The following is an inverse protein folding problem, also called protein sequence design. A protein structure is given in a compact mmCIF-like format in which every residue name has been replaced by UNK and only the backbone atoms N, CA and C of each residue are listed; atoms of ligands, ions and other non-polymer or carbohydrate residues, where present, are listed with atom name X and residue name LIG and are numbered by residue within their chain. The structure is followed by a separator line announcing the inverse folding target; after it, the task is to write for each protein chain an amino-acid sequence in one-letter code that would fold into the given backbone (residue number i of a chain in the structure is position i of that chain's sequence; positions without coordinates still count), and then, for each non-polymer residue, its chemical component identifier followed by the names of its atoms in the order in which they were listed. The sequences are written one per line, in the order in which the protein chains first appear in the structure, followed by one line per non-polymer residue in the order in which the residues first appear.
data_IF_410668227438
#
_entry.id   IF_410668227438
#
_cell.length_a   1.000
_cell.length_b   1.000
_cell.length_c   1.000
_cell.angle_alpha   90.00
_cell.angle_beta   90.00
_cell.angle_gamma   90.00
#
_symmetry.space_group_name_H-M   'P 1'
#
loop_
_entity.id
_entity.type
_entity.pdbx_description
1 polymer ?
#
# COMPACT_ATOMS: atom_id res chain seq x y z
N UNK A 1 -10.37 9.22 14.16
CA UNK A 1 -11.15 9.81 12.89
C UNK A 1 -10.76 10.55 11.99
N UNK A 2 -10.10 11.52 11.92
CA UNK A 2 -9.41 12.22 10.60
C UNK A 2 -7.82 11.40 10.18
N UNK A 3 -7.47 11.22 10.99
CA UNK A 3 -5.90 10.67 10.95
C UNK A 3 -6.28 9.40 10.67
N UNK A 4 -7.01 8.90 11.03
CA UNK A 4 -7.14 7.04 10.48
C UNK A 4 -7.89 7.10 9.30
N UNK A 5 -8.91 8.15 8.53
CA UNK A 5 -8.89 8.44 7.04
C UNK A 5 -7.66 8.19 6.66
N UNK A 6 -7.33 9.66 6.72
CA UNK A 6 -5.86 9.65 5.91
C UNK A 6 -4.61 8.34 5.97
N UNK A 7 -4.71 7.67 7.00
CA UNK A 7 -3.52 6.41 7.31
C UNK A 7 -3.90 5.67 6.30
N UNK A 8 -5.81 5.36 6.34
CA UNK A 8 -6.33 4.46 5.34
C UNK A 8 -6.14 4.74 4.36
N UNK A 9 -6.18 5.59 3.68
CA UNK A 9 -5.92 6.54 2.01
C UNK A 9 -4.64 6.47 1.42
N UNK A 10 -3.51 6.61 2.60
CA UNK A 10 -2.53 6.35 2.34
C UNK A 10 -2.04 4.69 2.13
N UNK A 11 -2.54 4.19 2.93
CA UNK A 11 -2.14 2.14 2.68
C UNK A 11 -2.97 2.04 1.52
N UNK A 12 -4.18 2.93 1.32
CA UNK A 12 -4.30 2.40 -0.40
C UNK A 12 -3.93 2.58 -1.65
N UNK A 13 -3.17 4.14 -0.98
CA UNK A 13 -2.40 4.63 -1.97
C UNK A 13 -1.08 3.70 -2.41
N UNK A 14 -0.26 3.86 -1.31
CA UNK A 14 0.57 2.65 -1.40
C UNK A 14 0.95 1.33 -1.95
N UNK A 15 -0.66 0.60 -1.77
CA UNK A 15 -0.83 -0.74 -3.01
C UNK A 15 -1.28 0.09 -4.24
N UNK A 16 -2.11 0.75 -4.45
CA UNK A 16 -2.12 1.49 -5.88
C UNK A 16 -0.85 1.79 -6.10
N UNK A 17 -0.20 2.58 -5.99
CA UNK A 17 0.97 3.03 -6.45
C UNK A 17 1.91 1.33 -7.03
N UNK A 18 2.21 0.45 -6.09
CA UNK A 18 3.00 -0.68 -6.49
C UNK A 18 2.16 -1.75 -7.18
N UNK A 19 0.79 -1.49 -7.19
CA UNK A 19 0.08 -2.15 -8.20
C UNK A 19 0.34 -1.91 -9.89
N UNK A 20 0.19 -0.86 -9.79
CA UNK A 20 0.61 0.27 -11.15
C UNK A 20 1.63 0.06 -11.49
N UNK A 21 2.79 -0.03 -10.93
CA UNK A 21 4.11 -0.54 -11.81
C UNK A 21 4.55 -1.54 -12.97
N UNK A 22 3.56 -2.42 -12.80
CA UNK A 22 3.72 -3.37 -13.74
C UNK A 22 2.61 -3.42 -14.39
N UNK A 23 1.68 -2.23 -14.91
CA UNK A 23 0.63 -2.13 -15.50
C UNK A 23 0.07 -1.20 -16.46
N UNK A 24 -0.03 -1.12 -17.27
CA UNK A 24 0.01 0.06 -18.35
C UNK A 24 -0.46 1.41 -17.37
N UNK A 25 -1.76 1.21 -16.11
CA UNK A 25 -1.85 2.35 -15.54
C UNK A 25 -0.35 3.41 -15.04
N UNK A 26 0.70 2.59 -15.26
CA UNK A 26 2.06 3.33 -13.98
C UNK A 26 2.70 4.78 -14.51
N UNK A 27 1.97 4.87 -16.20
CA UNK A 27 2.94 6.30 -16.16
C UNK A 27 1.89 7.47 -15.93
N UNK A 28 0.50 6.91 -15.79
CA UNK A 28 -0.24 8.13 -15.16
C UNK A 28 -0.61 7.70 -13.42
N UNK A 29 -0.06 6.84 -12.85
CA UNK A 29 0.19 6.98 -11.67
C UNK A 29 1.41 7.17 -11.13
N UNK A 30 2.23 7.14 -11.69
CA UNK A 30 3.81 7.81 -11.42
C UNK A 30 3.19 9.55 -11.84
N UNK A 31 2.91 9.99 -12.76
CA UNK A 31 2.98 11.54 -12.98
C UNK A 31 1.99 12.30 -11.71
N UNK A 32 0.68 11.68 -11.47
CA UNK A 32 -0.44 11.42 -10.50
C UNK A 32 0.65 12.23 -8.97
N UNK A 33 1.31 10.81 -8.72
CA UNK A 33 2.03 10.58 -7.63
C UNK A 33 3.07 11.90 -7.54
N UNK A 34 3.72 12.06 -8.26
CA UNK A 34 5.00 12.84 -8.77
C UNK A 34 4.51 14.54 -8.21
N UNK A 35 3.20 14.82 -9.00
CA UNK A 35 2.66 16.18 -8.40
C UNK A 35 2.09 16.30 -7.46
N UNK A 36 1.80 15.27 -6.42
CA UNK A 36 1.65 15.53 -5.48
C UNK A 36 2.97 16.00 -4.69
N UNK A 37 3.83 14.93 -4.33
CA UNK A 37 4.97 15.69 -3.99
C UNK A 37 5.79 16.92 -4.24
N UNK A 38 5.17 17.42 -5.60
CA UNK A 38 5.56 19.01 -6.35
C UNK A 38 5.17 20.01 -4.97
N UNK A 39 4.52 19.67 -4.23
CA UNK A 39 4.01 20.26 -2.70
C UNK A 39 5.04 21.00 -2.21
N UNK A 40 5.84 20.01 -2.16
CA UNK A 40 7.04 19.98 -0.93
C UNK A 40 8.27 20.65 -1.96
N UNK A 41 8.37 21.00 -2.87
CA UNK A 41 9.39 21.82 -3.68
C UNK A 41 9.71 20.52 -5.09
N UNK A 42 10.38 21.52 -6.20
CA UNK A 42 10.78 21.08 -7.27
C UNK A 42 11.60 19.73 -7.37
N UNK A 43 12.38 19.89 -6.05
CA UNK A 43 13.98 18.97 -5.90
C UNK A 43 12.71 17.75 -4.79
N UNK A 44 12.00 17.83 -4.54
CA UNK A 44 11.04 16.88 -3.40
C UNK A 44 10.86 15.94 -4.72
N UNK A 45 9.85 16.42 -5.70
CA UNK A 45 9.39 15.89 -6.62
C UNK A 45 10.10 15.14 -7.51
N UNK A 46 11.76 15.63 -8.16
CA UNK A 46 12.31 15.09 -8.56
C UNK A 46 12.71 14.04 -7.97
N UNK A 47 13.31 13.79 -6.91
CA UNK A 47 13.65 12.71 -5.87
C UNK A 47 12.67 11.73 -5.70
N UNK A 48 11.51 11.93 -5.79
CA UNK A 48 10.33 10.83 -5.65
C UNK A 48 9.76 10.46 -7.10
N UNK A 49 10.20 11.54 -8.18
CA UNK A 49 9.42 10.52 -9.57
C UNK A 49 10.99 9.59 -9.97
N UNK A 50 12.24 9.79 -9.66
CA UNK A 50 13.81 8.70 -9.89
C UNK A 50 13.42 7.59 -8.42
N UNK A 51 12.52 7.44 -7.49
CA UNK A 51 12.83 6.78 -6.29
C UNK A 51 11.06 5.67 -6.93
N UNK A 52 10.34 6.54 -7.71
CA UNK A 52 9.26 5.60 -8.56
C UNK A 52 9.84 4.89 -9.94
N UNK A 53 10.48 5.34 -10.44
CA UNK A 53 11.22 4.47 -11.55
C UNK A 53 11.99 3.67 -11.27
N UNK A 54 12.91 3.88 -10.17
CA UNK A 54 13.43 3.18 -9.84
C UNK A 54 12.87 1.23 -9.24
N UNK A 55 11.72 1.59 -8.59
CA UNK A 55 11.42 0.79 -7.42
C UNK A 55 10.28 0.20 -8.79
N UNK A 56 9.94 0.52 -10.11
CA UNK A 56 9.11 0.06 -11.02
C UNK A 56 10.27 -0.85 -11.33
N UNK A 57 11.73 -0.72 -11.82
CA UNK A 57 12.61 -1.04 -12.26
C UNK A 57 12.60 -2.52 -11.50
N UNK A 58 13.12 -2.55 -10.29
CA UNK A 58 13.27 -3.67 -9.60
C UNK A 58 12.09 -4.24 -10.14
N UNK A 59 10.73 -4.39 -9.40
CA UNK A 59 9.48 -5.01 -9.82
C UNK A 59 9.32 -5.81 -10.72
N UNK A 60 9.87 -4.94 -12.41
CA UNK A 60 9.96 -5.35 -13.71
C UNK A 60 11.06 -6.34 -13.59
N UNK A 61 11.94 -5.99 -12.89
CA UNK A 61 13.26 -6.87 -13.10
C UNK A 61 13.11 -8.60 -12.95
N UNK A 62 11.52 -8.80 -11.71
CA UNK A 62 11.89 -9.86 -11.37
C UNK A 62 11.32 -11.13 -12.15
N UNK A 63 12.00 -12.18 -12.45
CA UNK A 63 11.65 -13.10 -13.06
C UNK A 63 10.37 -13.81 -12.71
N UNK A 64 9.85 -13.54 -11.59
CA UNK A 64 8.46 -14.93 -11.88
C UNK A 64 7.57 -14.14 -11.21
N UNK A 65 5.97 -14.26 -11.10
CA UNK A 65 4.85 -13.72 -10.59
C UNK A 65 5.13 -13.57 -8.75
N UNK A 66 6.08 -14.86 -8.35
CA UNK A 66 6.34 -14.87 -6.87
C UNK A 66 6.97 -14.17 -6.41
N UNK A 67 8.13 -13.86 -7.16
CA UNK A 67 9.58 -12.58 -7.14
C UNK A 67 8.41 -11.38 -7.19
N UNK A 68 7.85 -10.58 -7.91
CA UNK A 68 7.29 -9.84 -7.89
C UNK A 68 6.39 -9.20 -7.33
N UNK A 69 5.47 -10.43 -6.64
CA UNK A 69 4.82 -10.27 -5.57
C UNK A 69 5.18 -10.00 -4.17
N UNK A 70 6.39 -10.13 -4.28
CA UNK A 70 7.41 -10.27 -2.72
C UNK A 70 8.06 -8.84 -2.68
N UNK A 71 8.42 -8.33 -4.23
CA UNK A 71 8.71 -7.11 -3.90
C UNK A 71 7.56 -5.86 -4.09
N UNK A 72 6.67 -6.46 -4.39
CA UNK A 72 5.16 -5.30 -4.10
C UNK A 72 4.74 -5.26 -2.66
N UNK A 73 5.01 -6.52 -2.04
CA UNK A 73 4.94 -6.82 -0.13
C UNK A 73 5.86 -5.79 0.04
N UNK A 74 6.79 -5.39 -0.01
CA UNK A 74 7.98 -4.98 0.56
C UNK A 74 7.75 -3.22 0.02
N UNK A 75 7.64 -2.99 -0.96
CA UNK A 75 7.25 -1.65 -1.59
C UNK A 75 6.31 -1.00 -1.00
N UNK A 76 5.29 -1.41 -1.00
CA UNK A 76 3.75 -0.99 -0.69
C UNK A 76 4.03 -0.07 0.96
N UNK A 77 4.83 -1.00 2.11
CA UNK A 77 4.69 -0.45 3.35
C UNK A 77 5.24 1.30 3.19
N UNK A 78 6.05 1.13 2.14
CA UNK A 78 7.41 2.17 2.23
C UNK A 78 6.46 3.36 1.49
N UNK A 79 5.78 3.23 0.46
CA UNK A 79 5.12 4.29 -0.30
C UNK A 79 3.95 4.68 0.93
N UNK A 80 3.21 3.23 1.41
CA UNK A 80 2.37 4.36 2.40
C UNK A 80 3.16 5.04 3.67
N UNK A 81 4.17 5.16 3.74
CA UNK A 81 4.90 5.93 4.97
C UNK A 81 5.02 7.00 4.30
N UNK A 82 5.52 7.32 2.95
CA UNK A 82 5.78 8.35 2.48
C UNK A 82 4.37 9.29 2.54
N UNK A 83 3.32 8.53 1.53
CA UNK A 83 1.80 9.24 1.62
C UNK A 83 1.49 9.58 2.50
N UNK A 84 1.82 8.88 4.04
CA UNK A 84 1.36 9.42 5.24
C UNK A 84 1.74 10.61 5.79
N UNK A 85 3.12 10.76 5.64
CA UNK A 85 3.84 12.00 5.66
C UNK A 85 3.56 13.09 4.43
N UNK A 86 3.41 12.77 3.88
CA UNK A 86 2.87 14.19 2.81
C UNK A 86 1.92 14.53 3.19
N UNK A 87 0.67 13.77 3.43
CA UNK A 87 -0.68 14.41 4.25
C UNK A 87 -0.89 14.68 5.63
N UNK A 88 -0.01 14.49 6.40
CA UNK A 88 0.31 14.98 7.59
C UNK A 88 1.01 16.55 7.40
N UNK A 89 1.93 16.52 6.42
CA UNK A 89 2.32 18.09 5.68
C UNK A 89 0.69 19.10 5.08
N UNK A 90 0.31 18.12 4.42
CA UNK A 90 -0.32 18.41 3.51
C UNK A 90 -1.81 18.11 3.46
N UNK A 91 -3.00 18.21 4.24
CA UNK A 91 -3.79 17.48 4.31
C UNK A 91 -4.76 18.00 2.82
N UNK A 92 -4.69 19.18 2.12
CA UNK A 92 -5.09 18.93 0.77
C UNK A 92 -4.68 18.43 0.13
N UNK A 93 -3.91 17.87 0.13
CA UNK A 93 -3.61 16.76 -0.94
C UNK A 93 -4.23 15.01 -0.66
N UNK A 94 -5.29 15.51 0.03
CA UNK A 94 -6.42 14.01 0.25
C UNK A 94 -7.24 13.96 -1.04
N UNK A 95 -7.48 14.68 -1.39
CA UNK A 95 -8.58 14.77 -2.68
C UNK A 95 -7.88 13.87 -4.08
N UNK A 96 -6.81 14.91 -4.35
CA UNK A 96 -5.90 14.22 -4.92
C UNK A 96 -5.16 12.53 -5.03
N UNK A 97 -5.11 12.38 -4.06
CA UNK A 97 -4.63 10.73 -3.47
C UNK A 97 -5.75 9.79 -3.83
N UNK A 98 -7.11 10.36 -3.51
CA UNK A 98 -8.06 9.55 -3.74
C UNK A 98 -8.27 9.27 -5.47
N UNK A 99 -8.28 10.65 -5.97
CA UNK A 99 -8.17 10.74 -7.62
C UNK A 99 -7.12 9.66 -8.14
N UNK A 100 -6.15 9.54 -7.76
CA UNK A 100 -4.77 8.58 -8.21
C UNK A 100 -6.05 7.04 -7.82
N UNK A 101 -6.15 7.10 -6.23
CA UNK A 101 -6.59 5.01 -5.85
C UNK A 101 -7.35 5.22 -7.04
N UNK A 102 -8.36 5.83 -6.64
CA UNK A 102 -9.67 5.39 -7.68
C UNK A 102 -9.43 4.94 -9.52
N UNK A 103 -8.63 6.02 -9.72
CA UNK A 103 -8.73 5.73 -11.13
C UNK A 103 -7.43 4.08 -11.18
N UNK A 104 -6.15 3.88 -10.26
CA UNK A 104 -5.65 2.77 -10.61
C UNK A 104 -6.56 2.05 -10.22
N UNK A 105 -7.67 1.49 -9.18
CA UNK A 105 -8.61 1.09 -9.10
C UNK A 105 -9.83 0.57 -10.74
N UNK A 106 -9.95 1.50 -10.85
CA UNK A 106 -10.85 1.24 -11.94
C UNK A 106 -9.65 0.71 -13.28
N UNK A 107 -8.36 0.85 -13.70
CA UNK A 107 -7.67 0.30 -14.86
C UNK A 107 -6.86 -0.86 -14.21
N UNK A 108 -7.02 -1.50 -13.21
CA UNK A 108 -6.61 -2.84 -12.69
C UNK A 108 -7.25 -3.62 -13.24
N UNK A 109 -6.86 -4.89 -13.78
CA UNK A 109 -8.22 -5.99 -14.20
C UNK A 109 -8.75 -6.85 -12.78
N UNK A 110 -9.58 -7.07 -12.64
CA UNK A 110 -9.56 -7.95 -11.81
C UNK A 110 -8.69 -8.94 -10.69
N UNK A 111 -8.06 -9.40 -11.43
CA UNK A 111 -7.20 -10.20 -10.70
C UNK A 111 -6.47 -9.43 -9.81
N UNK A 112 -5.77 -8.39 -10.21
CA UNK A 112 -5.36 -7.65 -9.71
C UNK A 112 -5.86 -6.89 -8.52
N UNK A 113 -6.98 -6.27 -9.17
CA UNK A 113 -7.80 -5.76 -7.99
C UNK A 113 -7.94 -6.70 -6.56
N UNK A 114 -7.60 -7.73 -6.69
CA UNK A 114 -7.80 -8.72 -5.86
C UNK A 114 -6.38 -8.89 -4.60
N UNK A 115 -5.45 -8.25 -5.24
CA UNK A 115 -4.59 -7.71 -4.69
C UNK A 115 -4.76 -6.32 -3.20
N UNK A 116 -5.55 -6.23 -3.11
CA UNK A 116 -5.65 -4.84 -2.25
C UNK A 116 -5.98 -5.48 -1.39
N UNK A 117 -6.75 -6.55 -1.13
CA UNK A 117 -7.26 -7.45 -0.13
C UNK A 117 -6.47 -8.67 0.78
N UNK A 118 -5.07 -8.25 0.73
CA UNK A 118 -4.19 -9.69 1.84
C UNK A 118 -3.84 -8.76 2.82
N UNK A 119 -4.27 -8.15 3.31
CA UNK A 119 -3.95 -7.00 4.61
C UNK A 119 -3.84 -8.29 5.70
N UNK A 120 -2.23 -9.27 5.78
CA UNK A 120 -1.67 -10.10 6.68
C UNK A 120 -1.17 -9.36 7.89
N UNK A 121 -2.26 -8.67 8.79
CA UNK A 121 -2.14 -8.19 9.73
C UNK A 121 -1.06 -8.88 10.94
N UNK A 122 0.45 -8.61 10.81
CA UNK A 122 1.13 -9.15 12.11
C UNK A 122 1.06 -7.92 12.96
N UNK A 123 0.68 -8.40 13.97
CA UNK A 123 0.94 -7.56 15.50
C UNK A 123 0.11 -6.74 15.63
N UNK A 124 -1.15 -7.13 15.60
CA UNK A 124 -2.68 -6.62 16.45
C UNK A 124 -2.81 -5.66 16.22
N UNK A 125 -2.89 -5.13 14.69
CA UNK A 125 -3.59 -3.53 15.06
C UNK A 125 -4.98 -3.83 14.25
N UNK A 126 -6.24 -3.41 14.98
CA UNK A 126 -7.62 -3.83 14.77
C UNK A 126 -7.85 -2.99 12.82
N UNK A 127 -7.64 -3.38 12.01
CA UNK A 127 -8.41 -3.21 10.80
C UNK A 127 -9.95 -3.25 10.31
N UNK A 128 -10.52 -1.97 10.31
CA UNK A 128 -11.93 -2.04 9.57
C UNK A 128 -12.17 -1.85 8.45
N UNK A 129 -11.97 -3.55 7.75
CA UNK A 129 -12.57 -3.82 6.25
C UNK A 129 -13.66 -3.85 6.60
N UNK A 130 -14.28 -2.80 5.76
CA UNK A 130 -15.86 -2.92 6.01
C UNK A 130 -16.03 -2.71 4.03
N UNK A 131 -15.97 -3.48 3.67
CA UNK A 131 -17.13 -4.05 2.51
C UNK A 131 -17.35 -6.02 2.42
N UNK A 132 -18.71 -5.80 2.67
CA UNK A 132 -19.48 -6.59 2.47
C UNK A 132 -19.55 -8.44 2.72
N UNK A 133 -18.72 -8.74 3.53
CA UNK A 133 -18.63 -10.00 3.88
C UNK A 133 -18.43 -10.30 5.38
N UNK A 134 -18.87 -11.63 5.97
CA UNK A 134 -18.50 -12.44 7.12
C UNK A 134 -17.28 -12.10 7.72
N UNK A 135 -16.25 -12.03 8.75
CA UNK A 135 -15.45 -12.63 9.51
C UNK A 135 -15.71 -13.56 10.16
N UNK A 136 -14.99 -14.57 9.98
CA UNK A 136 -15.11 -15.68 10.85
C UNK A 136 -13.54 -15.67 11.20
N UNK A 137 -13.47 -15.64 12.47
CA UNK A 137 -12.19 -15.75 13.51
C UNK A 137 -12.29 -17.00 14.14
N UNK A 138 -10.97 -17.45 13.83
CA UNK A 138 -10.26 -18.70 14.44
C UNK A 138 -9.28 -18.22 15.02
N UNK A 139 -8.80 -18.40 16.38
CA UNK A 139 -7.91 -17.61 17.26
C UNK A 139 -7.16 -19.09 17.69
N UNK A 140 -5.88 -19.70 17.11
CA UNK A 140 -5.54 -20.80 17.82
C UNK A 140 -4.79 -20.52 19.33
N UNK A 141 -5.16 -20.92 20.31
CA UNK A 141 -4.57 -20.05 21.53
C UNK A 141 -3.04 -20.98 21.61
N UNK A 142 -2.12 -20.16 21.80
CA UNK A 142 -0.76 -20.60 22.15
C UNK A 142 -0.38 -21.71 22.91
N UNK A 143 -0.07 -22.39 22.78
CA UNK A 143 -0.12 -23.86 24.04
C UNK A 143 0.83 -23.14 25.35
N UNK A 144 0.12 -23.31 26.13
CA UNK A 144 0.89 -22.88 27.25
C UNK A 144 2.45 -24.08 27.74
N UNK A 145 3.30 -23.28 28.31
CA UNK A 145 4.21 -24.04 28.36
C UNK A 145 3.73 -24.07 29.91
N UNK A 146 4.53 -25.52 30.66
CA UNK A 146 4.74 -25.26 31.62
C UNK A 146 3.44 -26.32 32.56
N UNK A 147 3.49 -27.61 32.55
CA UNK A 147 3.09 -28.69 33.33
C UNK A 147 4.72 -29.75 33.69
N UNK A 148 5.45 -29.90 34.92
CA UNK A 148 6.30 -30.71 35.39
C UNK A 148 5.55 -31.54 36.01
N UNK A 149 5.56 -32.62 35.95
CA UNK A 149 5.05 -34.27 36.76
C UNK A 149 5.97 -33.96 38.31
N UNK A 150 5.41 -33.80 39.32
CA UNK A 150 5.60 -34.44 40.64
C UNK A 150 5.36 -35.39 40.71
N UNK A 151 5.99 -36.25 40.66
CA UNK A 151 5.78 -37.58 41.35
C UNK A 151 7.34 -38.12 41.56
#
# INVERSE_FOLDING_TARGET
MLAEVLAALAGAGGTAVVGAMATDAWEGTRDGVARLFSRGGEDRQRVVEAQLDEDAEVLNASASPEEQDQVRRELAPVWTRRLSRLLEEHPDAEGELREVVDRVQEELPGGARSWTQTNIARDGATQFAVQGGNVIYHQARPAAEGDAPES
#
